data_IF_590060969646
#
_entry.id   IF_590060969646
#
_cell.length_a   1.000
_cell.length_b   1.000
_cell.length_c   1.000
_cell.angle_alpha   90.00
_cell.angle_beta   90.00
_cell.angle_gamma   90.00
#
_symmetry.space_group_name_H-M   'P 1'
#
loop_
_entity.id
_entity.type
_entity.pdbx_description
1 polymer ?
#
# COMPACT_ATOMS: atom_id res chain seq x y z
N UNK A 1 -17.75 -5.71 24.98
CA UNK A 1 -17.48 -4.12 24.14
C UNK A 1 -17.17 -4.24 23.24
N UNK A 2 -18.32 -3.12 22.53
CA UNK A 2 -17.87 -3.23 20.88
C UNK A 2 -16.89 -2.74 20.87
N UNK A 3 -15.67 -2.96 20.07
CA UNK A 3 -14.20 -2.51 19.74
C UNK A 3 -14.87 -1.68 18.47
N UNK A 4 -14.32 -0.05 18.86
CA UNK A 4 -14.21 1.08 17.50
C UNK A 4 -13.97 0.18 16.59
N UNK A 5 -14.51 0.83 15.55
CA UNK A 5 -13.77 0.08 13.87
C UNK A 5 -13.62 1.44 13.32
N UNK A 6 -12.80 1.85 12.30
CA UNK A 6 -12.40 2.56 11.74
C UNK A 6 -12.45 2.20 10.39
N UNK A 7 -12.68 2.20 8.83
CA UNK A 7 -12.29 1.96 7.84
C UNK A 7 -11.38 2.68 6.93
N UNK A 8 -10.16 2.30 6.71
CA UNK A 8 -9.29 3.36 5.80
C UNK A 8 -9.10 2.60 4.61
N UNK A 9 -9.31 3.62 3.50
CA UNK A 9 -9.48 3.30 1.95
C UNK A 9 -8.05 3.82 1.65
N UNK A 10 -7.61 2.83 1.08
CA UNK A 10 -6.27 3.50 0.46
C UNK A 10 -6.38 3.43 -0.98
N UNK A 11 -6.58 4.60 -1.50
CA UNK A 11 -6.27 4.93 -2.89
C UNK A 11 -4.73 4.40 -3.41
N UNK A 12 -4.62 3.95 -4.36
CA UNK A 12 -3.68 4.50 -5.37
C UNK A 12 -3.26 5.53 -5.68
N UNK A 13 -2.13 6.62 -5.81
CA UNK A 13 -2.12 7.83 -5.83
C UNK A 13 -2.99 7.86 -7.26
N UNK A 14 -3.55 8.91 -7.80
CA UNK A 14 -4.24 9.11 -8.70
C UNK A 14 -2.46 9.44 -9.46
N UNK A 15 -3.06 9.44 -11.23
CA UNK A 15 -1.39 9.98 -11.94
C UNK A 15 -1.46 11.76 -11.25
N UNK A 16 -2.08 12.12 -11.50
CA UNK A 16 -1.79 13.45 -11.02
C UNK A 16 -1.15 14.00 -9.33
N UNK A 17 -0.85 13.06 -8.58
CA UNK A 17 -0.46 13.17 -7.41
C UNK A 17 0.80 12.33 -6.73
N UNK A 18 1.36 11.53 -8.53
CA UNK A 18 2.66 10.79 -7.66
C UNK A 18 3.46 11.42 -8.91
N UNK A 19 4.35 12.37 -8.02
CA UNK A 19 5.88 12.44 -8.75
C UNK A 19 6.21 11.47 -9.04
N UNK A 20 7.35 11.44 -10.19
CA UNK A 20 7.09 10.49 -11.31
C UNK A 20 8.43 9.41 -10.52
N UNK A 21 8.91 9.14 -9.90
CA UNK A 21 8.77 7.81 -8.76
C UNK A 21 7.66 7.20 -8.36
N UNK A 22 7.74 5.86 -8.95
CA UNK A 22 7.85 4.88 -8.49
C UNK A 22 5.65 3.82 -8.60
N UNK A 23 6.00 2.96 -9.64
CA UNK A 23 4.91 2.11 -9.68
C UNK A 23 4.74 1.62 -8.21
N UNK A 24 4.04 1.30 -7.60
CA UNK A 24 3.46 0.18 -6.46
C UNK A 24 3.88 -1.25 -7.13
N UNK A 25 4.91 -1.57 -7.18
CA UNK A 25 5.34 -2.82 -7.90
C UNK A 25 6.22 -4.28 -6.30
N UNK A 26 5.60 -4.86 -6.22
CA UNK A 26 6.25 -5.59 -5.37
C UNK A 26 4.37 -6.75 -5.22
N UNK A 27 4.97 -8.07 -5.71
CA UNK A 27 4.11 -9.20 -4.98
C UNK A 27 5.18 -10.03 -5.37
N UNK A 28 4.94 -11.29 -4.89
CA UNK A 28 4.19 -12.25 -4.14
C UNK A 28 3.71 -11.99 -2.83
N UNK A 29 5.30 -11.42 -1.94
CA UNK A 29 5.18 -11.23 -0.69
C UNK A 29 5.33 -9.91 -0.05
N UNK A 30 4.81 -9.23 -0.87
CA UNK A 30 4.47 -7.77 -0.14
C UNK A 30 3.19 -7.52 0.86
N UNK A 31 3.77 -7.01 1.80
CA UNK A 31 2.78 -7.34 2.79
C UNK A 31 2.70 -5.33 3.51
N UNK A 32 1.27 -5.43 3.95
CA UNK A 32 1.11 -4.16 4.32
C UNK A 32 0.46 -3.98 5.84
N UNK A 33 0.49 -3.21 6.63
CA UNK A 33 0.26 -2.74 8.45
C UNK A 33 0.19 -1.82 7.93
N UNK A 34 -1.31 -1.09 9.63
CA UNK A 34 -1.33 0.28 9.88
C UNK A 34 -1.38 0.54 11.77
N UNK A 35 -0.38 1.40 11.30
CA UNK A 35 -0.18 1.81 12.99
C UNK A 35 -0.72 3.40 13.07
N UNK A 36 -0.55 3.35 14.49
CA UNK A 36 -0.76 4.93 15.02
C UNK A 36 -0.09 5.29 15.81
N UNK A 37 0.18 6.39 15.38
CA UNK A 37 0.88 7.98 16.67
C UNK A 37 0.68 9.37 16.80
N UNK A 38 1.12 9.10 18.37
CA UNK A 38 -0.44 9.89 18.95
C UNK A 38 0.33 11.43 18.57
N UNK A 39 -0.18 11.95 18.14
CA UNK A 39 0.60 13.70 18.13
C UNK A 39 0.47 14.84 19.49
N UNK A 40 1.73 14.73 19.78
CA UNK A 40 2.39 15.96 20.46
C UNK A 40 1.88 17.30 20.61
N UNK A 41 1.00 17.91 21.05
CA UNK A 41 -0.02 19.07 20.76
C UNK A 41 0.17 20.12 19.60
N UNK A 42 -0.69 19.31 18.54
CA UNK A 42 -0.26 20.02 16.81
C UNK A 42 0.36 20.26 16.27
N UNK A 43 1.38 19.18 16.33
CA UNK A 43 2.84 19.01 15.06
C UNK A 43 3.03 18.09 15.04
N UNK A 44 2.90 17.41 13.39
CA UNK A 44 3.57 16.48 12.71
C UNK A 44 5.04 15.96 12.93
N UNK A 45 5.62 17.15 13.15
CA UNK A 45 7.20 17.29 12.95
C UNK A 45 7.94 16.23 14.53
N UNK A 46 7.14 16.05 15.24
CA UNK A 46 7.90 15.13 16.41
C UNK A 46 7.30 13.51 16.26
N UNK A 47 6.95 13.43 15.11
CA UNK A 47 6.39 11.85 14.33
C UNK A 47 8.08 11.56 14.50
N UNK A 48 7.93 9.85 15.20
CA UNK A 48 8.78 8.89 14.58
C UNK A 48 8.65 7.84 14.47
N UNK A 49 9.11 6.73 13.77
CA UNK A 49 8.92 4.84 13.32
C UNK A 49 8.58 4.37 14.42
N UNK A 50 9.53 4.44 15.71
CA UNK A 50 9.28 4.21 17.40
C UNK A 50 8.10 4.72 17.66
N UNK A 51 7.49 5.54 17.48
CA UNK A 51 5.86 5.67 17.75
C UNK A 51 5.14 5.11 17.20
N UNK A 52 5.06 4.52 15.77
CA UNK A 52 4.15 3.93 15.42
C UNK A 52 4.34 2.62 15.86
N UNK A 53 5.91 1.88 15.54
CA UNK A 53 6.06 0.61 16.19
C UNK A 53 5.38 0.44 17.73
N UNK A 54 5.45 1.50 18.58
CA UNK A 54 4.14 0.59 19.81
C UNK A 54 2.53 0.60 19.70
N UNK A 55 2.04 1.02 18.85
CA UNK A 55 0.58 1.04 17.99
C UNK A 55 0.64 0.26 17.19
N UNK A 56 0.65 -0.84 16.95
CA UNK A 56 0.40 -1.56 15.24
C UNK A 56 -1.04 -2.03 15.72
N UNK A 57 -1.83 -2.05 14.13
CA UNK A 57 -3.16 -1.60 14.89
C UNK A 57 -3.65 -3.28 14.38
N UNK A 58 -4.32 -3.98 14.46
CA UNK A 58 -5.42 -5.38 14.32
C UNK A 58 -6.29 -5.12 13.32
N UNK A 59 -6.57 -5.99 12.45
CA UNK A 59 -7.14 -6.30 11.31
C UNK A 59 -8.42 -6.61 11.72
N UNK A 60 -9.73 -5.34 11.85
CA UNK A 60 -10.83 -6.17 12.64
C UNK A 60 -12.15 -6.87 11.92
N UNK A 61 -11.63 -7.60 10.59
CA UNK A 61 -12.39 -8.20 9.51
C UNK A 61 -11.09 -9.36 9.02
N UNK A 62 -11.85 -10.59 8.46
CA UNK A 62 -11.33 -11.01 7.41
C UNK A 62 -11.70 -11.10 6.01
N UNK A 63 -12.17 -9.89 5.79
CA UNK A 63 -12.14 -9.31 4.41
C UNK A 63 -11.43 -8.17 4.50
N UNK A 64 -11.20 -7.94 3.13
CA UNK A 64 -11.12 -6.95 2.66
C UNK A 64 -11.87 -6.64 1.61
N UNK A 65 -12.14 -5.14 0.94
CA UNK A 65 -12.76 -4.93 -0.28
C UNK A 65 -12.01 -3.64 -1.22
N UNK A 66 -12.26 -4.39 -2.25
CA UNK A 66 -12.00 -3.35 -3.55
C UNK A 66 -13.04 -2.49 -4.07
N UNK A 67 -12.40 -1.16 -3.84
CA UNK A 67 -13.89 -0.19 -3.95
C UNK A 67 -13.06 0.69 -5.71
N UNK A 68 -13.74 0.82 -6.36
CA UNK A 68 -13.86 1.88 -7.10
C UNK A 68 -14.44 2.97 -7.06
N UNK A 69 -13.90 3.96 -8.02
CA UNK A 69 -14.56 5.59 -8.13
C UNK A 69 -16.04 5.27 -7.56
N UNK A 70 -16.39 6.78 -6.31
CA UNK A 70 -17.37 6.12 -6.46
C UNK A 70 -18.95 6.61 -6.99
N UNK A 71 -17.96 7.49 -8.17
CA UNK A 71 -19.31 7.47 -9.26
C UNK A 71 -18.51 7.51 -10.50
N UNK A 72 -18.91 6.61 -11.16
CA UNK A 72 -18.83 6.16 -12.57
C UNK A 72 -19.91 6.82 -13.26
N UNK A 73 -19.59 7.84 -14.84
CA UNK A 73 -20.10 7.89 -15.84
C UNK A 73 -20.53 6.78 -16.53
N UNK A 74 -21.90 6.53 -16.44
CA UNK A 74 -22.65 5.43 -17.58
C UNK A 74 -23.72 6.32 -18.25
N UNK A 75 -23.46 6.53 -19.90
CA UNK A 75 -23.92 7.22 -20.51
C UNK A 75 -24.00 8.79 -20.43
N UNK A 76 -25.43 8.73 -19.67
CA UNK A 76 -26.24 9.89 -19.07
C UNK A 76 -26.27 9.83 -17.38
N UNK A 77 -25.68 8.85 -16.80
CA UNK A 77 -26.07 8.97 -15.35
C UNK A 77 -24.39 8.51 -14.26
N UNK A 78 -24.69 9.07 -13.06
CA UNK A 78 -23.15 8.97 -12.62
C UNK A 78 -23.71 7.59 -12.03
N UNK A 79 -23.45 6.57 -11.86
CA UNK A 79 -23.39 5.43 -11.08
C UNK A 79 -22.80 5.06 -10.09
N UNK A 80 -23.46 4.67 -9.09
CA UNK A 80 -22.14 4.40 -7.95
C UNK A 80 -22.42 2.29 -7.65
N UNK A 81 -20.51 2.47 -8.46
CA UNK A 81 -20.04 0.98 -8.18
C UNK A 81 -20.23 0.17 -6.96
N UNK A 82 -20.59 -1.20 -6.35
CA UNK A 82 -20.82 -1.71 -5.22
C UNK A 82 -19.41 -2.07 -5.17
N UNK A 83 -18.64 -2.51 -3.57
CA UNK A 83 -17.74 -2.84 -3.30
C UNK A 83 -17.80 -4.44 -3.22
N UNK A 84 -16.63 -5.32 -4.05
CA UNK A 84 -16.17 -6.07 -4.31
C UNK A 84 -15.27 -6.86 -3.26
N UNK A 85 -15.93 -7.87 -2.01
CA UNK A 85 -15.42 -8.61 -1.16
C UNK A 85 -14.25 -9.58 -1.49
N UNK A 86 -13.25 -8.95 -0.72
CA UNK A 86 -12.07 -10.39 -1.13
C UNK A 86 -11.53 -10.67 0.76
N UNK A 87 -11.28 -12.14 0.08
CA UNK A 87 -10.40 -12.79 1.32
C UNK A 87 -9.21 -11.69 1.81
N UNK A 88 -9.39 -11.78 3.09
CA UNK A 88 -7.95 -11.00 3.46
C UNK A 88 -7.13 -12.05 3.77
N UNK A 89 -5.55 -11.80 3.37
CA UNK A 89 -4.72 -12.97 4.04
C UNK A 89 -3.61 -12.03 5.31
N UNK A 90 -3.95 -12.36 5.93
CA UNK A 90 -3.38 -11.81 7.56
C UNK A 90 -2.39 -12.42 8.38
N UNK A 91 -1.35 -12.08 8.79
CA UNK A 91 -0.25 -13.09 9.65
C UNK A 91 0.02 -12.21 10.76
N UNK A 92 0.41 -12.58 11.66
CA UNK A 92 1.07 -12.15 13.17
C UNK A 92 3.01 -12.62 13.28
N UNK A 93 2.62 -13.52 12.60
CA UNK A 93 3.85 -14.67 12.89
C UNK A 93 5.11 -14.06 11.50
N UNK A 94 6.26 -13.75 12.35
CA UNK A 94 7.41 -13.53 11.56
C UNK A 94 7.44 -11.88 11.08
N UNK A 95 6.61 -11.08 11.85
CA UNK A 95 6.50 -9.55 11.78
C UNK A 95 7.25 -8.97 12.27
N UNK A 96 7.35 -7.64 11.83
CA UNK A 96 8.45 -6.27 12.34
C UNK A 96 7.20 -5.07 12.95
N UNK A 97 6.59 -4.77 13.84
CA UNK A 97 7.50 -5.35 15.43
C UNK A 97 6.56 -6.89 15.46
N UNK A 98 7.38 -7.55 16.33
CA UNK A 98 7.35 -8.76 16.54
C UNK A 98 6.06 -9.21 16.70
N UNK A 99 5.03 -9.55 16.64
CA UNK A 99 3.62 -9.87 16.83
C UNK A 99 2.47 -9.06 16.12
N UNK A 100 2.91 -8.49 15.60
CA UNK A 100 2.48 -7.02 14.56
C UNK A 100 1.18 -7.58 13.63
N UNK A 101 0.63 -7.23 13.02
CA UNK A 101 -0.50 -7.86 11.98
C UNK A 101 -0.17 -7.26 11.15
N UNK A 102 -0.28 -7.88 9.66
CA UNK A 102 -0.04 -7.70 8.55
C UNK A 102 -0.74 -8.13 7.45
N UNK A 103 -0.78 -7.82 6.42
CA UNK A 103 -1.77 -8.22 5.55
C UNK A 103 -0.97 -8.81 4.38
N UNK A 104 -1.58 -9.45 3.48
CA UNK A 104 -0.77 -9.51 2.01
C UNK A 104 -2.27 -8.52 1.00
N UNK A 105 -1.29 -7.61 0.48
CA UNK A 105 -2.41 -7.16 -0.97
C UNK A 105 -2.32 -8.29 -1.94
N UNK A 106 -3.71 -7.61 -1.99
CA UNK A 106 -4.72 -9.04 -2.76
C UNK A 106 -4.33 -8.69 -4.79
N UNK A 107 -3.22 -8.10 -4.89
CA UNK A 107 -3.38 -7.88 -6.31
C UNK A 107 -2.14 -8.81 -7.14
N UNK A 108 -2.03 -10.09 -7.81
CA UNK A 108 -0.92 -10.65 -8.16
C UNK A 108 -0.21 -9.79 -8.76
N UNK A 109 1.43 -10.04 -9.07
CA UNK A 109 2.20 -9.64 -9.72
C UNK A 109 2.51 -10.51 -11.23
N UNK A 110 2.90 -10.20 -11.92
CA UNK A 110 3.13 -11.06 -12.82
C UNK A 110 4.58 -12.34 -12.36
N UNK A 111 4.98 -12.87 -13.11
CA UNK A 111 5.80 -13.79 -13.40
C UNK A 111 6.58 -14.06 -14.72
N UNK A 112 7.10 -12.99 -15.30
CA UNK A 112 7.62 -12.20 -16.40
C UNK A 112 9.32 -13.13 -16.85
N UNK A 113 9.84 -13.16 -15.79
CA UNK A 113 11.01 -13.63 -15.23
C UNK A 113 11.18 -14.33 -14.06
N UNK A 114 12.65 -15.25 -13.82
CA UNK A 114 12.82 -15.30 -13.07
C UNK A 114 13.86 -14.01 -12.47
N UNK A 115 13.29 -13.38 -10.81
CA UNK A 115 14.30 -12.75 -10.62
C UNK A 115 15.53 -13.10 -10.24
N UNK A 116 15.98 -14.23 -9.90
CA UNK A 116 17.06 -14.38 -9.73
C UNK A 116 18.52 -13.84 -10.60
N UNK A 117 17.57 -12.97 -11.92
CA UNK A 117 18.56 -12.45 -12.86
C UNK A 117 18.86 -11.33 -12.93
N UNK A 118 18.05 -10.50 -11.95
CA UNK A 118 18.30 -9.14 -11.55
C UNK A 118 19.26 -9.25 -10.65
N UNK A 119 19.71 -10.16 -9.82
CA UNK A 119 21.61 -9.88 -9.36
C UNK A 119 20.41 -9.91 -7.83
N UNK A 120 21.43 -10.57 -6.88
CA UNK A 120 20.96 -10.71 -5.39
C UNK A 120 20.50 -9.21 -4.48
N UNK A 121 19.54 -9.25 -3.55
CA UNK A 121 19.14 -7.95 -3.03
C UNK A 121 20.27 -6.78 -2.49
N UNK A 122 20.27 -5.50 -3.12
CA UNK A 122 21.45 -4.92 -3.15
C UNK A 122 20.50 -4.38 -2.24
N UNK A 123 20.75 -3.40 -0.81
CA UNK A 123 20.71 -2.46 -0.36
C UNK A 123 21.03 -1.03 -0.89
N UNK A 124 19.97 0.12 -0.94
CA UNK A 124 20.14 1.47 -1.46
C UNK A 124 21.43 2.33 -0.37
N UNK A 125 21.84 2.56 -0.98
CA UNK A 125 22.89 3.47 -0.93
C UNK A 125 22.58 5.12 -0.40
N UNK A 126 21.75 5.25 0.48
CA UNK A 126 20.99 6.53 0.91
C UNK A 126 21.90 7.85 0.87
N UNK A 127 23.09 8.24 0.49
CA UNK A 127 23.94 8.92 0.77
C UNK A 127 24.96 9.38 -0.78
N UNK A 128 24.41 8.38 -1.77
CA UNK A 128 24.68 8.18 -2.77
C UNK A 128 23.81 8.58 -3.91
N UNK A 129 23.83 10.01 -4.38
CA UNK A 129 23.00 10.81 -5.28
C UNK A 129 23.26 10.06 -7.17
N UNK A 130 22.23 10.15 -7.22
CA UNK A 130 21.90 9.14 -8.39
C UNK A 130 21.49 9.66 -9.64
N UNK A 131 22.08 10.15 -10.73
CA UNK A 131 21.35 10.65 -11.57
C UNK A 131 20.93 9.66 -13.23
N UNK A 132 19.93 9.35 -13.19
CA UNK A 132 19.20 8.81 -14.51
C UNK A 132 18.73 9.18 -15.46
N UNK A 133 19.67 9.85 -16.69
CA UNK A 133 19.18 10.60 -17.95
C UNK A 133 17.77 10.65 -18.14
N UNK A 134 16.98 8.94 -18.28
CA UNK A 134 15.98 9.10 -18.54
C UNK A 134 15.14 8.92 -18.40
N UNK A 135 14.64 9.45 -16.68
CA UNK A 135 13.42 10.11 -15.97
C UNK A 135 13.49 11.62 -15.73
N UNK A 136 14.34 11.99 -16.25
CA UNK A 136 14.38 13.67 -16.31
C UNK A 136 14.83 13.82 -15.41
N UNK A 137 14.98 15.59 -14.40
CA UNK A 137 16.05 16.32 -13.77
C UNK A 137 15.78 16.13 -12.47
N UNK A 138 15.32 14.93 -12.09
CA UNK A 138 14.99 14.25 -10.26
C UNK A 138 16.59 14.16 -9.92
N UNK A 139 16.48 14.43 -8.60
CA UNK A 139 18.04 13.63 -7.81
C UNK A 139 17.29 12.41 -7.00
N UNK A 140 17.80 11.55 -7.59
CA UNK A 140 17.92 10.20 -6.98
C UNK A 140 18.91 9.79 -5.67
N UNK A 141 18.45 8.57 -5.26
CA UNK A 141 19.21 8.27 -3.69
C UNK A 141 19.36 6.62 -3.64
N UNK A 142 20.50 5.99 -3.77
CA UNK A 142 20.35 4.64 -3.61
C UNK A 142 21.56 3.77 -4.18
N UNK A 143 22.00 4.62 -5.45
CA UNK A 143 23.07 4.10 -6.59
C UNK A 143 22.65 3.57 -7.60
N UNK A 144 23.35 3.71 -8.47
CA UNK A 144 22.52 2.96 -10.20
C UNK A 144 22.40 1.41 -10.21
N UNK A 145 23.80 0.80 -9.81
CA UNK A 145 23.43 -0.51 -9.07
C UNK A 145 22.35 -0.90 -8.30
N UNK A 146 21.81 -0.05 -7.82
CA UNK A 146 20.35 -1.03 -6.75
C UNK A 146 19.24 -0.55 -7.58
N UNK A 147 19.26 0.79 -8.30
CA UNK A 147 18.51 1.35 -9.14
C UNK A 147 18.10 0.44 -10.03
N UNK A 148 19.17 -0.04 -11.38
CA UNK A 148 18.75 -1.44 -12.36
C UNK A 148 18.32 -2.48 -11.81
N UNK A 149 18.76 -2.84 -10.36
CA UNK A 149 18.50 -3.85 -9.84
C UNK A 149 16.40 -4.07 -9.85
N UNK A 150 16.81 -2.68 -9.21
CA UNK A 150 14.73 -2.34 -8.81
C UNK A 150 14.15 -2.59 -10.14
N UNK A 151 14.72 -2.19 -10.72
CA UNK A 151 13.85 -1.38 -12.27
C UNK A 151 13.80 -3.19 -13.24
N UNK A 152 14.84 -4.09 -12.74
CA UNK A 152 15.25 -5.26 -13.12
C UNK A 152 13.65 -6.26 -12.73
N UNK A 153 13.54 -6.25 -10.93
CA UNK A 153 12.45 -6.60 -10.46
C UNK A 153 11.23 -6.39 -10.34
N UNK A 154 11.10 -5.05 -11.05
CA UNK A 154 9.40 -4.40 -11.00
C UNK A 154 9.18 -4.76 -12.24
N UNK A 155 10.03 -4.83 -12.91
CA UNK A 155 9.77 -5.40 -14.80
C UNK A 155 9.15 -6.95 -14.80
N UNK A 156 10.70 -7.33 -14.24
CA UNK A 156 10.31 -8.85 -14.00
C UNK A 156 8.83 -9.28 -13.36
N UNK A 157 8.63 -7.87 -12.58
CA UNK A 157 6.82 -8.44 -11.83
C UNK A 157 5.84 -7.85 -12.57
N UNK A 158 5.80 -7.44 -13.87
CA UNK A 158 5.22 -6.95 -14.58
C UNK A 158 4.67 -5.14 -14.30
N UNK A 159 5.83 -4.38 -14.08
CA UNK A 159 5.73 -3.32 -13.97
C UNK A 159 4.79 -3.09 -15.82
N UNK A 160 4.00 -1.78 -15.68
CA UNK A 160 3.62 -1.30 -16.45
C UNK A 160 2.05 -2.37 -17.25
N UNK A 161 2.19 -3.33 -16.84
CA UNK A 161 0.62 -4.30 -17.25
C UNK A 161 -0.30 -4.13 -16.00
N UNK A 162 -1.42 -3.66 -17.05
CA UNK A 162 -2.82 -3.66 -16.12
C UNK A 162 -3.40 -4.96 -15.51
N UNK A 163 -2.77 -6.09 -16.51
CA UNK A 163 -3.04 -7.56 -16.44
C UNK A 163 -1.93 -8.60 -16.12
N UNK A 164 -1.80 -9.33 -16.05
CA UNK A 164 -1.01 -10.19 -16.58
C UNK A 164 -1.24 -10.99 -17.36
N UNK A 165 0.12 -12.01 -18.04
CA UNK A 165 -0.56 -12.44 -19.21
C UNK A 165 -1.09 -13.56 -18.54
N UNK A 166 -2.15 -14.56 -19.32
CA UNK A 166 -2.11 -15.79 -18.59
C UNK A 166 -1.57 -17.23 -18.04
N UNK A 167 -2.13 -17.18 -17.42
CA UNK A 167 -0.79 -18.28 -16.44
C UNK A 167 0.36 -17.73 -15.61
N UNK A 168 0.76 -16.55 -15.98
CA UNK A 168 1.72 -15.51 -15.48
C UNK A 168 1.57 -14.94 -13.91
N UNK A 169 0.33 -14.94 -13.36
CA UNK A 169 0.39 -14.74 -12.31
C UNK A 169 1.03 -15.12 -10.92
N UNK A 170 1.35 -14.68 -10.02
CA UNK A 170 2.01 -15.00 -8.68
C UNK A 170 1.47 -15.97 -8.18
N UNK A 171 0.29 -15.40 -7.71
CA UNK A 171 -1.05 -16.23 -7.10
C UNK A 171 -2.04 -16.32 -7.36
N UNK A 172 -3.03 -16.49 -7.55
CA UNK A 172 -4.55 -16.87 -8.12
C UNK A 172 -5.07 -14.63 -7.88
N UNK A 173 -5.63 -14.47 -9.16
CA UNK A 173 -6.49 -13.28 -9.31
C UNK A 173 -7.52 -13.35 -8.32
N UNK A 174 -7.51 -12.64 -7.30
CA UNK A 174 -9.02 -12.70 -6.32
C UNK A 174 -10.03 -12.00 -6.97
N UNK A 175 -10.12 -11.87 -8.20
CA UNK A 175 -11.15 -11.54 -9.59
C UNK A 175 -10.40 -11.29 -11.32
N UNK A 176 -11.38 -11.60 -11.69
CA UNK A 176 -10.43 -11.74 -13.34
C UNK A 176 -10.13 -10.23 -13.55
N UNK A 177 -8.92 -10.38 -13.76
CA UNK A 177 -8.08 -9.28 -14.61
C UNK A 177 -7.77 -8.30 -12.99
N UNK A 178 -7.80 -8.80 -12.75
CA UNK A 178 -7.38 -7.98 -11.07
C UNK A 178 -6.01 -8.92 -10.55
N UNK A 179 -4.30 -7.73 -10.99
CA UNK A 179 -3.05 -8.58 -11.39
C UNK A 179 -2.45 -7.44 -11.92
N UNK A 180 -1.35 -7.05 -12.08
CA UNK A 180 -0.38 -6.86 -12.38
C UNK A 180 0.31 -5.18 -11.52
N UNK A 181 1.07 -4.43 -12.00
CA UNK A 181 0.91 -2.97 -11.65
C UNK A 181 1.09 -1.86 -12.82
N UNK A 182 0.51 -0.87 -12.27
CA UNK A 182 0.07 0.71 -12.71
C UNK A 182 0.32 0.07 -14.31
N UNK A 183 -0.55 0.32 -15.03
CA UNK A 183 -0.70 0.49 -16.52
C UNK A 183 -0.10 1.68 -17.31
N UNK A 184 0.24 1.35 -17.92
CA UNK A 184 0.94 2.95 -18.87
C UNK A 184 -0.18 2.57 -20.24
N UNK A 185 -0.77 3.62 -20.19
CA UNK A 185 -1.72 3.50 -21.49
C UNK A 185 -1.17 5.09 -22.07
N UNK A 186 -0.15 5.48 -23.36
CA UNK A 186 0.45 5.94 -23.95
C UNK A 186 -0.64 6.66 -24.90
N UNK A 187 -1.45 7.99 -25.08
CA UNK A 187 -0.77 8.70 -24.75
C UNK A 187 -1.43 9.41 -23.02
N UNK A 188 -1.80 8.64 -22.42
CA UNK A 188 -2.78 9.16 -21.74
C UNK A 188 -1.89 9.40 -20.03
N UNK A 189 -0.69 8.83 -20.04
CA UNK A 189 0.14 8.65 -18.86
C UNK A 189 0.34 6.73 -17.66
N UNK A 190 0.69 7.13 -16.48
CA UNK A 190 0.48 5.71 -15.94
C UNK A 190 -0.56 5.34 -15.15
N UNK A 191 -1.63 4.98 -15.49
CA UNK A 191 -2.69 5.45 -14.72
C UNK A 191 -2.29 4.32 -13.39
N UNK A 192 -2.96 4.26 -12.10
CA UNK A 192 -2.93 3.75 -11.06
C UNK A 192 -4.05 2.37 -11.08
N UNK A 193 -3.81 1.81 -10.27
CA UNK A 193 -4.88 0.89 -9.88
C UNK A 193 -6.75 1.77 -10.05
N UNK A 194 -7.30 1.29 -10.93
CA UNK A 194 -8.61 1.87 -11.06
C UNK A 194 -9.22 1.83 -9.74
N UNK A 195 -8.74 1.09 -9.05
CA UNK A 195 -9.76 0.79 -7.54
C UNK A 195 -8.95 1.02 -6.26
N UNK A 196 -9.31 1.58 -4.91
CA UNK A 196 -9.00 1.25 -3.94
C UNK A 196 -9.20 0.05 -2.88
N UNK A 197 -8.13 -0.46 -2.24
CA UNK A 197 -8.15 -1.84 -1.50
C UNK A 197 -8.66 -1.09 -0.44
N UNK A 198 -9.58 -1.27 0.46
CA UNK A 198 -10.20 -0.73 1.42
C UNK A 198 -10.14 -2.36 2.62
N UNK A 199 -9.48 -1.67 4.07
CA UNK A 199 -9.37 -2.64 5.18
C UNK A 199 -10.51 -2.15 6.30
N UNK A 200 -10.67 -2.68 7.14
CA UNK A 200 -10.83 -2.85 8.56
C UNK A 200 -10.09 -2.96 9.37
N UNK A 201 -9.90 -1.42 10.38
CA UNK A 201 -9.01 -1.94 11.34
C UNK A 201 -9.24 -1.68 12.93
N UNK A 202 -9.03 -2.37 14.09
CA UNK A 202 -9.65 -2.26 15.06
C UNK A 202 -8.73 -1.24 15.99
N UNK A 203 -9.45 -0.01 16.54
CA UNK A 203 -9.17 1.03 16.98
C UNK A 203 -8.67 0.30 18.47
N UNK A 204 -7.65 0.45 19.23
CA UNK A 204 -7.35 -0.25 20.58
C UNK A 204 -8.07 0.35 21.23
N UNK A 205 -8.67 -0.42 22.78
CA UNK A 205 -9.75 0.54 23.32
C UNK A 205 -9.27 1.12 24.78
N UNK A 206 -7.47 1.21 24.78
CA UNK A 206 -6.75 1.93 25.61
C UNK A 206 -5.81 2.90 24.97
N UNK A 207 -6.60 3.65 23.85
CA UNK A 207 -5.94 4.66 23.29
C UNK A 207 -6.76 5.67 23.94
N UNK A 208 -6.00 6.65 24.51
CA UNK A 208 -6.53 7.88 25.08
C UNK A 208 -6.85 8.75 23.91
N UNK A 209 -8.07 9.35 23.71
CA UNK A 209 -8.88 10.50 23.05
C UNK A 209 -7.71 11.75 22.48
N UNK A 210 -7.57 12.27 21.31
CA UNK A 210 -6.85 13.15 20.82
C UNK A 210 -6.39 12.47 18.96
N UNK A 211 -5.65 13.71 18.73
CA UNK A 211 -4.95 13.94 17.65
C UNK A 211 -3.98 12.56 17.24
N UNK A 212 -3.85 11.75 16.04
CA UNK A 212 -2.93 10.56 16.14
C UNK A 212 -2.83 10.94 14.34
N UNK A 213 -1.30 10.55 13.99
CA UNK A 213 -1.01 10.30 12.52
C UNK A 213 -1.24 8.67 12.41
N UNK A 214 -1.98 8.06 11.29
CA UNK A 214 -2.23 7.43 10.87
C UNK A 214 -1.45 6.60 9.92
N UNK A 215 -0.26 6.04 9.67
CA UNK A 215 0.31 5.28 8.97
C UNK A 215 0.29 3.86 8.67
N UNK A 216 0.08 4.08 6.86
CA UNK A 216 -0.52 2.87 6.35
C UNK A 216 1.27 2.93 5.91
N UNK A 217 1.90 1.31 6.08
CA UNK A 217 3.06 0.89 5.50
C UNK A 217 2.90 -0.28 4.52
N UNK A 218 3.59 -0.34 3.62
CA UNK A 218 3.49 -1.47 2.21
C UNK A 218 5.44 -1.52 2.37
N UNK A 219 5.59 -3.24 2.61
CA UNK A 219 7.18 -3.78 2.41
C UNK A 219 6.85 -4.43 1.34
N UNK A 220 8.23 -4.53 0.98
CA UNK A 220 8.34 -5.33 -0.32
C UNK A 220 8.98 -6.71 -0.32
N UNK A 221 8.46 -7.30 -0.34
CA UNK A 221 9.77 -8.82 -0.69
C UNK A 221 10.71 -8.69 -1.91
N UNK A 222 10.23 -8.25 -3.19
CA UNK A 222 11.43 -8.90 -4.27
C UNK A 222 11.89 -6.95 -4.49
N UNK A 223 11.55 -6.33 -3.66
CA UNK A 223 12.95 -5.42 -3.73
C UNK A 223 12.86 -4.23 -2.23
N UNK A 224 14.32 -4.33 -2.05
CA UNK A 224 14.03 -2.96 -0.91
C UNK A 224 13.59 -2.02 -0.59
N UNK A 225 11.93 -1.57 -1.56
CA UNK A 225 11.16 -0.59 -1.32
C UNK A 225 9.94 -0.70 -0.01
N UNK A 226 10.07 0.59 0.74
CA UNK A 226 9.15 0.66 1.74
C UNK A 226 8.45 2.02 1.19
N UNK A 227 7.26 1.40 0.92
CA UNK A 227 6.29 2.91 0.61
C UNK A 227 5.35 2.95 1.80
N UNK A 228 5.26 4.16 2.28
CA UNK A 228 4.41 4.88 3.65
C UNK A 228 3.63 5.95 3.34
N UNK A 229 2.32 5.75 3.89
CA UNK A 229 1.22 7.15 3.66
C UNK A 229 0.97 7.44 4.72
N UNK A 230 0.75 8.77 5.15
CA UNK A 230 -0.24 9.11 6.72
C UNK A 230 -1.48 9.65 6.67
N UNK A 231 -2.17 10.03 7.20
CA UNK A 231 -3.27 10.58 7.48
C UNK A 231 -3.70 10.92 9.06
N UNK A 232 -3.90 12.26 8.96
CA UNK A 232 -4.15 12.98 10.30
C UNK A 232 -5.70 12.23 10.86
N UNK A 233 -5.63 11.56 11.92
CA UNK A 233 -7.17 10.88 12.85
C UNK A 233 -6.99 11.38 14.02
N UNK A 234 -8.44 11.93 14.37
CA UNK A 234 -8.95 11.97 15.61
C UNK A 234 -9.66 11.33 16.41
N UNK A 235 -9.21 10.20 17.55
CA UNK A 235 -9.78 9.26 18.36
C UNK A 235 -10.59 10.40 19.24
N UNK A 236 -12.19 10.11 19.54
CA UNK A 236 -12.86 10.36 20.31
C UNK A 236 -13.63 9.24 21.34
N UNK A 237 -14.36 9.32 22.42
CA UNK A 237 -14.96 8.68 22.82
C UNK A 237 -16.08 8.47 22.56
N UNK A 238 -16.66 7.46 22.13
CA UNK A 238 -18.20 7.36 22.31
C UNK A 238 -18.92 7.19 23.18
N UNK A 239 -19.30 8.14 23.31
CA UNK A 239 -20.56 8.55 24.41
C UNK A 239 -21.78 7.46 24.05
N UNK A 240 -22.15 7.08 23.23
CA UNK A 240 -23.58 6.32 22.76
C UNK A 240 -23.60 4.98 23.85
N UNK A 241 -22.57 4.59 24.60
CA UNK A 241 -22.27 3.56 25.45
C UNK A 241 -22.74 3.59 26.55
N UNK A 242 -23.27 5.03 27.27
CA UNK A 242 -23.81 5.35 28.27
C UNK A 242 -25.08 5.36 28.89
N UNK A 243 -26.41 4.61 27.87
CA UNK A 243 -27.56 4.50 28.29
C UNK A 243 -28.13 3.17 28.26
N UNK A 244 -27.67 2.06 28.74
CA UNK A 244 -27.64 0.90 28.85
C UNK A 244 -27.43 0.67 30.40
#
# INVERSE_FOLDING_TARGET
>A
MPLGGFEYTRSSPRADDAEPSGAIACAPRCADSYRLCKLPTGSSSDVSEECFQRTPLEFASDTQWLQYDNETYQYDKMVKLPRFALPLRKTNVGTHPAGSWWARVPVPGCRLCDQSVCGAGLMPNMTQKTHVPEEGNFTYYGGLPWFHQQQCAQSCAGLNLTACPPGLTQFAEPLPGISGYTGTYPPIGHNGLPYSIVDVVKVPSDLEPGEYLLSWRWDCEQSHQIWQNCADVRIVVDESVEEA
#
